data_IF_113216071862
#
_entry.id   IF_113216071862
#
_cell.length_a   1.000
_cell.length_b   1.000
_cell.length_c   1.000
_cell.angle_alpha   90.00
_cell.angle_beta   90.00
_cell.angle_gamma   90.00
#
_symmetry.space_group_name_H-M   'P 1'
#
loop_
_entity.id
_entity.type
_entity.pdbx_description
1 polymer ?
#
# COMPACT_ATOMS: atom_id res chain seq x y z
N UNK A 1 -82.73 14.05 -40.44
CA UNK A 1 -82.04 14.29 -41.78
C UNK A 1 -80.62 13.23 -41.96
N UNK A 2 -80.44 12.46 -43.19
CA UNK A 2 -79.97 11.38 -43.07
C UNK A 2 -78.38 11.10 -43.53
N UNK A 3 -78.00 9.73 -43.05
CA UNK A 3 -77.48 9.36 -43.89
C UNK A 3 -76.79 8.07 -43.50
N UNK A 4 -77.51 6.91 -43.82
CA UNK A 4 -77.18 5.80 -44.53
C UNK A 4 -75.75 5.31 -44.23
N UNK A 5 -76.29 4.02 -44.08
CA UNK A 5 -75.19 2.70 -43.80
C UNK A 5 -74.51 2.23 -45.48
N UNK A 6 -73.08 1.62 -45.42
CA UNK A 6 -72.64 1.16 -46.58
C UNK A 6 -71.95 -0.11 -45.70
N UNK A 7 -72.32 -1.22 -45.17
CA UNK A 7 -71.49 -2.18 -45.49
C UNK A 7 -70.02 -2.19 -46.00
N UNK A 8 -69.18 -3.38 -45.76
CA UNK A 8 -68.43 -4.66 -46.20
C UNK A 8 -67.35 -4.04 -46.39
N UNK A 9 -66.75 -5.17 -45.61
CA UNK A 9 -65.52 -5.86 -46.18
C UNK A 9 -64.66 -5.54 -47.12
N UNK A 10 -63.16 -5.06 -46.18
CA UNK A 10 -61.94 -5.42 -47.14
C UNK A 10 -61.04 -6.02 -45.77
N UNK A 11 -61.62 -7.21 -45.15
CA UNK A 11 -60.51 -8.14 -44.80
C UNK A 11 -58.94 -8.06 -45.86
N UNK A 12 -58.04 -7.68 -45.35
CA UNK A 12 -56.86 -9.05 -45.84
C UNK A 12 -55.70 -8.17 -45.80
N UNK A 13 -54.21 -8.99 -45.38
CA UNK A 13 -53.21 -8.53 -45.24
C UNK A 13 -52.48 -7.29 -45.05
N UNK A 14 -52.07 -7.24 -43.84
CA UNK A 14 -50.28 -7.19 -43.59
C UNK A 14 -50.52 -7.51 -41.80
N UNK A 15 -50.43 -8.43 -41.50
CA UNK A 15 -49.25 -9.58 -40.83
C UNK A 15 -48.30 -8.81 -39.76
N UNK A 16 -48.17 -9.26 -38.65
CA UNK A 16 -47.51 -9.44 -37.77
C UNK A 16 -46.55 -8.61 -37.86
N UNK A 17 -46.33 -7.63 -36.78
CA UNK A 17 -44.99 -7.15 -36.44
C UNK A 17 -44.93 -7.10 -34.90
N UNK A 18 -45.78 -8.14 -34.02
CA UNK A 18 -45.17 -7.93 -32.59
C UNK A 18 -44.02 -8.73 -32.25
N UNK A 19 -43.37 -8.38 -31.46
CA UNK A 19 -42.67 -9.37 -30.67
C UNK A 19 -40.73 -9.03 -31.82
N UNK A 20 -40.34 -7.83 -31.54
CA UNK A 20 -39.00 -7.69 -31.66
C UNK A 20 -38.62 -6.23 -30.41
N UNK A 21 -38.84 -5.91 -29.02
CA UNK A 21 -38.59 -5.19 -28.17
C UNK A 21 -38.23 -5.55 -26.85
N UNK A 22 -37.50 -6.92 -26.66
CA UNK A 22 -37.09 -7.27 -25.85
C UNK A 22 -35.58 -8.08 -25.65
N UNK A 23 -35.02 -7.16 -26.05
CA UNK A 23 -33.35 -7.55 -25.90
C UNK A 23 -32.26 -6.67 -25.85
N UNK A 24 -32.18 -5.67 -24.88
CA UNK A 24 -32.00 -5.09 -24.80
C UNK A 24 -31.89 -4.41 -23.36
N UNK A 25 -31.41 -6.00 -22.43
CA UNK A 25 -31.64 -5.10 -21.13
C UNK A 25 -29.76 -5.25 -21.20
N UNK A 26 -29.04 -3.84 -20.58
CA UNK A 26 -27.77 -4.17 -20.49
C UNK A 26 -27.91 -4.84 -19.55
N UNK A 27 -27.02 -6.50 -19.17
CA UNK A 27 -26.76 -6.93 -17.81
C UNK A 27 -26.11 -6.36 -17.16
N UNK A 28 -26.76 -5.02 -16.31
CA UNK A 28 -25.70 -4.47 -14.88
C UNK A 28 -25.27 -5.32 -14.61
N UNK A 29 -24.77 -6.06 -14.83
CA UNK A 29 -23.22 -6.66 -14.02
C UNK A 29 -23.20 -6.08 -12.96
N UNK A 30 -23.79 -6.25 -11.22
CA UNK A 30 -22.68 -5.49 -10.38
C UNK A 30 -21.40 -5.68 -10.58
N UNK A 31 -20.75 -4.46 -10.88
CA UNK A 31 -19.45 -4.17 -10.71
C UNK A 31 -19.29 -4.73 -9.53
N UNK A 32 -19.13 -5.62 -8.89
CA UNK A 32 -18.74 -5.93 -7.12
C UNK A 32 -17.69 -4.79 -7.31
N UNK A 33 -17.28 -3.65 -6.48
CA UNK A 33 -16.16 -3.38 -6.31
C UNK A 33 -15.53 -3.50 -5.19
N UNK A 34 -14.50 -4.86 -5.36
CA UNK A 34 -13.70 -5.10 -4.27
C UNK A 34 -14.06 -4.11 -3.37
N UNK A 35 -14.38 -4.35 -2.00
CA UNK A 35 -14.01 -3.79 -0.93
C UNK A 35 -12.99 -3.78 -0.69
N UNK A 36 -11.77 -2.91 -0.70
CA UNK A 36 -10.26 -3.97 -0.29
C UNK A 36 -10.08 -2.90 0.91
N UNK A 37 -11.06 -2.50 1.75
CA UNK A 37 -10.69 -1.80 3.07
C UNK A 37 -9.90 -0.95 2.90
N UNK A 38 -10.22 -0.24 4.18
CA UNK A 38 -9.21 0.96 4.32
C UNK A 38 -7.92 0.64 5.59
N UNK A 39 -6.68 1.53 4.80
CA UNK A 39 -5.65 1.03 5.08
C UNK A 39 -5.33 1.43 6.35
N UNK A 40 -4.72 0.49 7.26
CA UNK A 40 -4.80 0.02 8.80
C UNK A 40 -3.37 0.51 9.46
N UNK A 41 -3.18 1.85 10.14
CA UNK A 41 -2.48 2.14 10.49
C UNK A 41 -1.13 1.68 11.47
N UNK A 42 0.24 1.89 11.39
CA UNK A 42 0.63 0.48 12.42
C UNK A 42 0.87 0.54 13.60
N UNK A 43 0.16 1.72 14.29
CA UNK A 43 -0.10 1.88 15.73
C UNK A 43 -1.51 0.86 16.11
N UNK A 44 -2.32 1.00 15.37
CA UNK A 44 -3.48 0.62 15.38
C UNK A 44 -3.09 -1.16 15.54
N UNK A 45 -1.99 -2.16 14.64
CA UNK A 45 -1.72 -2.98 15.57
C UNK A 45 -1.24 -3.39 16.29
N UNK A 46 -0.84 -4.45 16.77
CA UNK A 46 0.00 -4.90 18.56
C UNK A 46 1.55 -4.93 18.32
N UNK A 47 1.68 -3.52 18.80
CA UNK A 47 2.97 -2.57 19.11
C UNK A 47 3.98 -2.97 20.63
N UNK A 48 5.27 -3.33 20.42
CA UNK A 48 5.42 -3.21 21.27
C UNK A 48 7.32 -2.57 21.24
N UNK A 49 7.57 -1.82 22.36
CA UNK A 49 8.70 -0.93 22.04
C UNK A 49 9.60 -1.66 22.75
N UNK A 50 11.22 -1.43 21.86
CA UNK A 50 12.33 -2.00 22.51
C UNK A 50 13.10 -0.97 22.22
N UNK A 51 14.66 -0.85 23.24
CA UNK A 51 15.85 0.13 22.94
C UNK A 51 15.61 0.93 23.94
N UNK A 52 16.47 1.73 24.06
CA UNK A 52 17.00 3.27 25.00
C UNK A 52 16.50 4.03 24.84
N UNK A 53 15.81 4.72 23.54
CA UNK A 53 15.30 5.32 23.03
C UNK A 53 13.89 5.69 23.16
N UNK A 54 12.67 5.90 22.77
CA UNK A 54 11.39 6.15 22.82
C UNK A 54 10.57 6.57 21.39
N UNK A 55 9.18 5.54 21.73
CA UNK A 55 8.92 5.86 20.44
C UNK A 55 7.50 6.77 20.82
N UNK A 56 7.04 7.79 20.12
CA UNK A 56 5.81 8.54 20.50
C UNK A 56 4.63 8.49 19.58
N UNK A 57 3.59 7.83 19.47
CA UNK A 57 2.13 8.72 19.02
C UNK A 57 1.82 10.35 19.41
N UNK A 58 2.13 10.53 18.63
CA UNK A 58 2.22 12.91 18.63
C UNK A 58 1.40 13.31 17.54
N UNK A 59 0.74 13.95 17.05
CA UNK A 59 0.21 14.21 15.73
C UNK A 59 0.62 15.89 16.16
N UNK A 60 1.66 16.15 14.82
CA UNK A 60 2.12 17.66 15.15
C UNK A 60 2.82 18.22 13.68
N UNK A 61 2.69 19.49 13.68
CA UNK A 61 3.55 20.02 11.88
C UNK A 61 4.92 20.08 12.60
N UNK A 62 5.36 19.64 11.59
CA UNK A 62 7.03 19.83 11.74
C UNK A 62 7.53 20.24 10.12
N UNK A 63 8.52 21.33 9.99
CA UNK A 63 9.23 21.36 8.71
C UNK A 63 10.04 20.52 8.15
N UNK A 64 10.34 19.79 6.92
CA UNK A 64 11.21 18.97 6.24
C UNK A 64 11.18 19.55 5.14
N UNK A 65 12.61 19.92 4.70
CA UNK A 65 13.01 20.11 3.56
C UNK A 65 12.66 21.50 3.34
N UNK A 66 12.09 22.56 4.08
CA UNK A 66 11.17 23.72 4.11
C UNK A 66 9.84 23.82 3.74
N UNK A 67 9.01 22.33 3.96
CA UNK A 67 7.80 22.17 3.90
C UNK A 67 7.16 21.51 4.42
N UNK A 68 5.94 22.24 5.20
CA UNK A 68 5.26 21.45 6.10
C UNK A 68 4.31 20.37 6.15
N UNK A 69 4.75 19.27 7.17
CA UNK A 69 4.30 17.75 6.95
C UNK A 69 3.93 17.69 8.35
N UNK A 70 2.52 16.84 8.80
CA UNK A 70 1.98 16.34 9.63
C UNK A 70 2.04 15.21 9.96
N UNK A 71 3.12 14.93 10.90
CA UNK A 71 3.55 13.77 11.63
C UNK A 71 2.31 13.33 12.30
N UNK A 72 2.41 12.05 12.71
CA UNK A 72 1.64 10.97 13.43
C UNK A 72 2.40 10.67 14.54
N UNK A 73 3.41 10.41 14.52
CA UNK A 73 4.15 9.73 15.80
C UNK A 73 5.48 9.68 14.83
N UNK A 74 6.59 9.91 16.15
CA UNK A 74 8.39 9.43 16.02
C UNK A 74 9.25 8.95 17.02
N UNK A 75 9.98 8.59 16.29
CA UNK A 75 10.98 7.59 17.07
C UNK A 75 12.60 8.58 16.90
N UNK A 76 12.67 8.40 18.61
CA UNK A 76 14.07 9.17 18.99
C UNK A 76 14.67 8.55 19.37
N UNK A 77 16.17 8.02 18.80
CA UNK A 77 17.25 6.85 18.71
C UNK A 77 17.69 7.66 19.94
N UNK A 78 18.13 8.66 20.86
CA UNK A 78 18.99 9.70 21.48
C UNK A 78 20.12 9.83 21.03
N UNK A 79 20.90 8.77 21.99
CA UNK A 79 22.60 8.62 21.23
C UNK A 79 23.06 7.05 21.28
N UNK A 80 22.01 6.25 20.95
CA UNK A 80 21.95 4.86 20.61
C UNK A 80 20.64 4.50 20.07
N UNK A 81 19.64 3.78 20.33
CA UNK A 81 18.45 3.22 19.02
C UNK A 81 17.46 3.07 19.83
N UNK A 82 15.82 3.47 19.04
CA UNK A 82 14.63 2.50 19.73
C UNK A 82 14.02 1.97 18.58
N UNK A 83 13.52 1.01 18.95
CA UNK A 83 12.97 -0.05 17.90
C UNK A 83 11.24 -0.35 18.01
N UNK A 84 10.82 -0.23 17.33
CA UNK A 84 9.17 -0.51 17.40
C UNK A 84 8.53 -2.00 17.00
N UNK A 85 8.58 -2.98 16.90
CA UNK A 85 7.89 -4.11 16.82
C UNK A 85 6.44 -4.39 16.79
N UNK A 86 5.80 -4.77 15.59
CA UNK A 86 4.05 -4.42 15.59
C UNK A 86 4.00 -5.93 14.35
N UNK A 87 3.28 -6.66 15.09
CA UNK A 87 2.45 -7.88 14.80
C UNK A 87 1.12 -7.18 13.84
N UNK A 88 1.39 -7.42 12.42
CA UNK A 88 0.70 -6.77 11.02
C UNK A 88 -0.29 -8.62 10.76
N UNK A 89 -0.29 -9.61 11.09
CA UNK A 89 -1.45 -10.43 10.80
C UNK A 89 -2.13 -10.68 12.02
N UNK A 90 -2.94 -10.50 11.44
CA UNK A 90 -4.45 -10.60 12.26
C UNK A 90 -3.79 -11.69 13.72
N UNK A 91 -4.73 -12.16 14.58
CA UNK A 91 -4.80 -13.35 15.42
C UNK A 91 -6.55 -13.84 14.66
N UNK A 92 -6.43 -15.23 14.81
CA UNK A 92 -7.95 -15.63 14.08
C UNK A 92 -9.05 -14.56 14.19
N UNK A 93 -9.40 -14.01 15.08
CA UNK A 93 -10.03 -13.09 15.65
C UNK A 93 -10.08 -11.54 14.79
N UNK A 94 -9.46 -11.28 14.28
CA UNK A 94 -8.84 -9.89 13.86
C UNK A 94 -9.34 -9.87 12.61
N UNK A 95 -10.23 -8.43 12.32
CA UNK A 95 -10.41 -8.40 10.60
C UNK A 95 -9.60 -7.66 10.36
N UNK A 96 -8.00 -7.70 9.79
CA UNK A 96 -7.39 -7.59 8.44
C UNK A 96 -7.85 -8.24 7.50
N UNK A 97 -8.61 -6.86 6.79
CA UNK A 97 -9.04 -8.01 5.15
C UNK A 97 -7.76 -8.69 4.63
N UNK A 98 -8.59 -9.93 3.77
CA UNK A 98 -7.33 -10.69 3.33
C UNK A 98 -7.10 -9.77 1.95
N UNK A 99 -6.34 -8.86 1.89
CA UNK A 99 -5.74 -7.92 0.52
C UNK A 99 -4.73 -7.13 0.62
N UNK A 100 -4.50 -6.92 2.53
CA UNK A 100 -3.61 -6.04 2.96
C UNK A 100 -2.20 -6.67 2.75
N UNK A 101 -1.12 -6.06 1.75
CA UNK A 101 -0.12 -6.80 1.11
C UNK A 101 1.16 -5.73 1.21
N UNK A 102 0.85 -4.40 1.40
CA UNK A 102 2.17 -3.24 1.43
C UNK A 102 1.93 -2.40 2.55
N UNK A 103 3.26 -2.65 3.49
CA UNK A 103 3.58 -1.39 4.65
C UNK A 103 3.99 -0.44 3.60
N UNK A 104 3.37 0.82 3.95
CA UNK A 104 3.41 2.36 3.22
C UNK A 104 4.00 3.01 4.09
N UNK A 105 5.39 3.65 4.05
CA UNK A 105 6.16 4.42 4.65
C UNK A 105 7.04 6.00 4.63
N UNK A 106 6.30 6.81 4.96
CA UNK A 106 6.82 8.14 4.39
C UNK A 106 7.40 8.88 6.23
N UNK A 107 8.55 8.87 6.34
CA UNK A 107 9.39 9.29 7.41
C UNK A 107 10.63 10.43 6.61
N UNK A 108 10.73 11.67 7.85
CA UNK A 108 12.17 12.25 7.92
C UNK A 108 12.30 13.11 8.59
N UNK A 109 13.36 13.64 9.05
CA UNK A 109 13.60 14.66 9.89
C UNK A 109 13.35 16.41 10.02
N UNK A 110 13.52 16.30 10.97
CA UNK A 110 12.70 18.35 10.83
C UNK A 110 13.67 18.98 9.91
N UNK A 111 13.88 20.19 9.87
CA UNK A 111 15.05 21.02 9.18
C UNK A 111 15.68 21.51 10.22
N UNK A 112 15.43 21.29 11.77
CA UNK A 112 16.04 22.22 12.92
C UNK A 112 17.58 21.27 13.30
N UNK A 113 18.54 22.14 13.37
CA UNK A 113 20.00 21.64 13.75
C UNK A 113 20.96 20.88 13.08
N UNK A 114 20.59 21.09 11.91
CA UNK A 114 21.23 20.40 10.29
C UNK A 114 22.89 20.10 10.95
N UNK A 115 23.47 20.49 11.88
CA UNK A 115 24.72 20.09 11.86
C UNK A 115 24.65 18.55 13.43
N UNK A 116 23.27 17.64 13.26
CA UNK A 116 23.13 16.62 13.96
C UNK A 116 23.57 15.50 13.11
N UNK A 117 23.86 14.50 14.24
CA UNK A 117 24.63 13.32 13.65
C UNK A 117 23.19 13.16 12.48
N UNK A 118 23.67 11.86 11.14
CA UNK A 118 22.11 11.44 10.72
C UNK A 118 21.72 10.42 12.01
N UNK A 119 20.40 9.94 11.55
CA UNK A 119 19.70 8.71 12.01
C UNK A 119 19.52 7.43 11.22
N UNK A 120 20.20 6.75 11.35
CA UNK A 120 19.78 5.59 10.28
C UNK A 120 18.43 5.00 10.64
N UNK A 121 17.11 4.46 9.60
CA UNK A 121 15.74 3.64 9.56
C UNK A 121 16.35 2.34 9.11
N UNK A 122 16.11 1.38 10.09
CA UNK A 122 16.22 -0.10 9.39
C UNK A 122 14.85 -0.81 9.58
N UNK A 123 14.30 -1.02 8.54
CA UNK A 123 13.24 -2.01 8.60
C UNK A 123 13.05 -3.24 8.51
N UNK A 124 12.61 -4.22 9.35
CA UNK A 124 12.71 -5.47 9.61
C UNK A 124 11.39 -6.22 9.36
N UNK A 125 11.32 -7.80 8.46
CA UNK A 125 10.23 -8.12 8.22
C UNK A 125 10.81 -9.61 8.80
N UNK A 126 9.64 -9.70 9.91
CA UNK A 126 9.80 -11.44 10.86
C UNK A 126 11.81 -11.31 10.62
N UNK A 127 12.23 -10.12 11.50
CA UNK A 127 13.55 -10.41 11.90
C UNK A 127 14.66 -9.94 11.13
N UNK A 128 14.18 -10.88 9.94
CA UNK A 128 15.73 -9.95 8.91
C UNK A 128 15.28 -8.82 8.01
N UNK A 129 16.68 -8.41 7.88
CA UNK A 129 16.73 -6.48 7.42
C UNK A 129 16.42 -6.20 6.47
N UNK A 130 15.00 -5.92 5.80
CA UNK A 130 14.73 -5.79 4.45
C UNK A 130 14.58 -4.52 3.97
N UNK A 131 15.09 -3.46 4.91
CA UNK A 131 15.17 -1.70 4.57
C UNK A 131 16.36 -1.14 5.50
N UNK A 132 17.06 0.11 4.79
CA UNK A 132 17.63 0.93 5.63
C UNK A 132 17.79 1.90 4.74
N UNK A 133 17.63 3.20 5.65
CA UNK A 133 17.60 4.39 5.00
C UNK A 133 18.45 5.75 6.10
N UNK A 134 19.38 6.28 5.76
CA UNK A 134 19.76 6.88 6.57
C UNK A 134 19.51 8.40 6.37
N UNK A 135 19.03 9.40 7.32
CA UNK A 135 18.49 10.70 6.93
C UNK A 135 19.55 11.49 7.94
N UNK A 136 19.26 12.37 7.27
CA UNK A 136 19.93 14.02 8.04
C UNK A 136 18.79 15.13 8.22
N UNK A 137 18.43 15.52 9.00
CA UNK A 137 18.08 17.16 9.22
C UNK A 137 17.24 18.00 7.71
N UNK A 138 15.59 17.52 7.85
CA UNK A 138 16.06 18.55 6.14
C UNK A 138 15.81 17.14 5.19
N UNK A 139 15.81 15.86 5.62
CA UNK A 139 15.60 14.87 4.80
C UNK A 139 14.42 13.81 4.57
N UNK A 140 13.55 13.60 3.57
CA UNK A 140 12.76 12.97 4.01
C UNK A 140 12.65 11.37 2.75
N UNK A 141 12.39 10.23 3.42
CA UNK A 141 12.61 8.89 2.64
C UNK A 141 10.60 8.51 2.97
N UNK A 142 10.75 7.61 1.73
CA UNK A 142 9.42 6.99 1.21
C UNK A 142 9.61 5.33 1.17
N UNK A 143 9.14 4.51 1.90
CA UNK A 143 9.44 2.94 1.28
C UNK A 143 8.48 2.12 1.29
N UNK A 144 7.98 1.67 0.19
CA UNK A 144 6.86 0.48 0.35
C UNK A 144 7.54 -1.09 0.13
N UNK A 145 6.99 -1.55 0.78
CA UNK A 145 7.24 -2.95 1.40
C UNK A 145 6.23 -4.01 1.01
N UNK A 146 6.32 -5.18 0.08
CA UNK A 146 5.56 -6.24 0.19
C UNK A 146 5.53 -6.80 1.89
N UNK A 147 4.31 -7.21 2.16
CA UNK A 147 4.49 -7.66 3.66
C UNK A 147 3.19 -8.45 3.65
N UNK A 148 2.83 -9.29 2.19
CA UNK A 148 1.64 -10.04 2.26
C UNK A 148 2.17 -11.79 3.11
N UNK A 149 3.23 -12.07 3.32
CA UNK A 149 3.12 -13.61 3.71
C UNK A 149 4.06 -12.47 5.14
N UNK A 150 4.51 -11.92 5.56
CA UNK A 150 4.97 -11.31 6.77
C UNK A 150 4.01 -11.00 7.79
N UNK A 151 4.38 -11.39 8.90
CA UNK A 151 3.58 -11.79 10.64
C UNK A 151 4.13 -10.47 11.48
N UNK A 152 5.44 -10.01 11.32
CA UNK A 152 5.69 -8.80 12.21
C UNK A 152 6.47 -7.87 11.54
N UNK A 153 6.92 -6.62 11.68
CA UNK A 153 7.53 -5.53 11.30
C UNK A 153 8.35 -4.74 12.39
N UNK A 154 9.22 -4.83 12.20
CA UNK A 154 9.74 -3.74 13.02
C UNK A 154 10.79 -3.12 12.16
N UNK A 155 10.56 -1.32 13.24
CA UNK A 155 11.35 0.03 13.03
C UNK A 155 11.99 -0.13 13.99
N UNK A 156 13.17 0.19 13.13
CA UNK A 156 14.29 0.64 14.07
C UNK A 156 15.15 2.09 13.46
N UNK A 157 15.06 2.90 14.64
CA UNK A 157 15.97 4.20 14.58
C UNK A 157 16.98 4.08 15.50
N UNK A 158 18.36 4.13 14.94
CA UNK A 158 19.85 4.19 15.28
C UNK A 158 20.70 5.60 14.99
N UNK A 159 20.74 6.17 15.90
CA UNK A 159 22.24 7.03 16.07
C UNK A 159 22.95 6.51 15.34
N UNK A 160 23.85 7.29 14.31
CA UNK A 160 24.93 6.63 13.67
C UNK A 160 26.68 7.39 14.28
N UNK A 161 26.58 7.79 15.71
CA UNK A 161 27.67 8.03 16.47
C UNK A 161 26.65 8.21 18.19
N UNK A 162 27.65 7.37 18.90
CA UNK A 162 27.43 6.98 20.58
C UNK A 162 27.45 7.82 20.93
N UNK A 163 28.78 9.68 20.47
CA UNK A 163 28.63 10.79 21.23
C UNK A 163 27.82 11.65 21.14
N UNK A 164 27.11 12.27 20.43
CA UNK A 164 26.24 12.81 20.20
C UNK A 164 24.77 12.62 20.32
N UNK A 165 23.76 13.22 20.62
CA UNK A 165 22.31 12.95 20.22
C UNK A 165 21.89 12.93 18.59
N UNK A 166 21.19 12.15 18.26
CA UNK A 166 20.29 12.19 16.71
C UNK A 166 19.19 12.90 17.31
N UNK A 167 18.58 13.58 16.51
CA UNK A 167 16.97 13.97 16.67
C UNK A 167 16.46 12.93 15.84
N UNK A 168 15.16 12.95 16.37
CA UNK A 168 13.51 12.16 16.45
C UNK A 168 13.61 12.14 14.69
N UNK A 169 13.51 11.05 13.83
CA UNK A 169 12.63 10.82 13.15
C UNK A 169 10.84 10.58 13.14
N UNK A 170 10.52 11.71 12.35
CA UNK A 170 8.93 11.77 12.22
C UNK A 170 8.67 10.96 11.00
N UNK A 171 7.52 10.80 11.32
CA UNK A 171 6.77 9.30 10.46
C UNK A 171 5.29 10.26 10.12
N UNK A 172 4.90 10.48 8.80
CA UNK A 172 4.42 11.09 8.17
C UNK A 172 2.88 10.15 7.23
N UNK A 173 3.29 9.06 6.86
CA UNK A 173 2.35 7.95 6.81
C UNK A 173 3.73 6.83 7.23
N UNK A 174 2.40 5.68 7.88
CA UNK A 174 2.97 4.22 8.55
C UNK A 174 1.88 3.45 8.42
N UNK A 175 1.34 3.15 7.17
CA UNK A 175 -0.05 2.33 7.43
C UNK A 175 0.06 0.71 6.24
N UNK A 176 -0.43 -0.30 6.91
CA UNK A 176 -0.63 -1.09 5.94
C UNK A 176 -1.61 -1.18 4.71
N UNK A 177 -1.71 -1.93 3.59
CA UNK A 177 -2.91 -1.09 2.65
C UNK A 177 -3.06 -1.97 1.76
N UNK A 178 -4.11 -2.36 1.17
CA UNK A 178 -4.17 -3.29 -0.11
C UNK A 178 -3.46 -2.65 -1.27
N UNK A 179 -3.20 -3.65 -2.03
CA UNK A 179 -2.19 -3.71 -3.16
C UNK A 179 -2.78 -2.62 -4.08
N UNK A 180 -4.22 -2.62 -4.33
CA UNK A 180 -5.41 -1.72 -5.41
C UNK A 180 -5.01 0.14 -4.36
N UNK A 181 -4.45 0.07 -3.58
CA UNK A 181 -4.48 1.31 -3.30
C UNK A 181 -2.97 1.84 -4.03
N UNK A 182 -2.32 1.47 -4.47
CA UNK A 182 -1.03 1.63 -4.79
C UNK A 182 -1.62 3.03 -6.48
N UNK A 183 -0.93 3.58 -6.55
CA UNK A 183 -0.88 4.86 -8.09
C UNK A 183 -1.19 3.60 -9.41
N UNK A 184 -1.94 3.73 -10.21
CA UNK A 184 -1.79 3.11 -11.21
C UNK A 184 0.10 2.45 -11.49
N UNK A 185 0.42 3.67 -12.23
CA UNK A 185 1.88 3.42 -12.34
C UNK A 185 2.62 2.59 -11.65
N UNK A 186 2.50 2.26 -10.02
CA UNK A 186 3.32 1.10 -9.93
C UNK A 186 2.36 -0.04 -9.43
N UNK A 187 1.10 0.08 -10.01
CA UNK A 187 0.26 -1.33 -10.17
C UNK A 187 0.79 -2.26 -11.53
N UNK A 188 1.08 -1.05 -12.50
CA UNK A 188 1.64 -1.95 -13.59
C UNK A 188 2.92 -2.62 -13.86
N UNK A 189 3.57 -2.06 -12.88
CA UNK A 189 5.06 -2.37 -12.58
C UNK A 189 5.19 -3.72 -11.68
N UNK A 190 4.20 -4.29 -10.67
CA UNK A 190 4.10 -5.02 -9.97
C UNK A 190 3.33 -6.51 -10.90
N UNK A 191 2.85 -6.15 -11.83
CA UNK A 191 2.14 -7.46 -12.62
C UNK A 191 3.46 -7.58 -13.79
N UNK A 192 4.27 -7.18 -13.93
CA UNK A 192 5.44 -7.32 -15.49
C UNK A 192 6.46 -8.39 -14.41
N UNK A 193 6.81 -8.50 -13.44
CA UNK A 193 7.07 -9.24 -12.89
C UNK A 193 6.86 -11.21 -13.11
N UNK A 194 5.12 -11.47 -13.24
CA UNK A 194 5.52 -12.53 -13.14
C UNK A 194 5.41 -13.01 -14.56
N UNK A 195 5.38 -12.22 -15.67
CA UNK A 195 5.83 -12.75 -16.74
C UNK A 195 6.96 -13.15 -17.14
N UNK A 196 8.20 -12.55 -16.40
CA UNK A 196 9.56 -12.93 -16.83
C UNK A 196 10.12 -13.54 -15.56
N UNK A 197 9.50 -14.89 -15.18
CA UNK A 197 10.25 -16.32 -14.64
C UNK A 197 11.53 -16.41 -15.47
N UNK A 198 12.54 -16.97 -14.97
CA UNK A 198 14.32 -17.42 -15.46
C UNK A 198 13.86 -18.72 -17.01
N UNK A 199 13.88 -18.35 -17.47
CA UNK A 199 14.20 -19.52 -18.98
C UNK A 199 15.04 -20.62 -18.56
N UNK A 200 14.85 -21.81 -17.42
CA UNK A 200 15.42 -22.70 -17.46
C UNK A 200 15.77 -23.30 -18.29
N UNK A 201 16.21 -23.42 -19.59
CA UNK A 201 16.50 -24.23 -21.05
C UNK A 201 17.92 -24.31 -20.20
N UNK A 202 18.39 -25.62 -19.96
CA UNK A 202 19.56 -26.36 -19.64
C UNK A 202 20.30 -26.41 -20.91
N UNK A 203 21.69 -26.18 -21.12
CA UNK A 203 22.57 -26.26 -22.21
C UNK A 203 22.73 -27.80 -22.49
N UNK A 204 21.96 -28.15 -23.66
CA UNK A 204 22.28 -29.56 -23.90
C UNK A 204 23.63 -29.65 -24.69
N UNK A 205 24.18 -30.87 -23.30
CA UNK A 205 25.42 -31.38 -23.94
C UNK A 205 25.62 -31.61 -25.82
N UNK A 206 26.52 -31.56 -26.13
CA UNK A 206 26.49 -32.06 -27.67
C UNK A 206 28.01 -31.90 -28.05
N UNK A 207 29.13 -33.86 -27.55
CA UNK A 207 30.22 -33.51 -27.98
C UNK A 207 30.50 -33.79 -29.62
N UNK A 208 31.08 -33.25 -30.79
CA UNK A 208 31.69 -33.67 -31.30
C UNK A 208 32.29 -34.56 -31.78
N UNK A 209 32.44 -35.44 -31.93
CA UNK A 209 33.28 -36.61 -32.86
C UNK A 209 34.02 -36.34 -33.72
N UNK A 210 35.24 -35.92 -33.74
CA UNK A 210 36.46 -36.46 -34.94
C UNK A 210 37.04 -35.21 -34.53
#
# INVERSE_FOLDING_TARGET
MPYVDLFGQLSAKLSASLVLAIALMPFGGSIARADDGDPVFLLDTQCVETGLGRWQEEKQDITVGRKVYRSYMFGGPGSREASLTCRITPDEDEDIPAGFRLLQLQFGMRDRDPGRPATIVNIYLDGERSASRRLFPGELAELVLDVTDIENVAIETVCSTPNQYCDRVYFFQSEIAPTTSLPEALRESAIDIEVNGPDNREPSDTLPQL
#
